data_IF_426262266127
#
_entry.id   IF_426262266127
#
_cell.length_a   1.000
_cell.length_b   1.000
_cell.length_c   1.000
_cell.angle_alpha   90.00
_cell.angle_beta   90.00
_cell.angle_gamma   90.00
#
_symmetry.space_group_name_H-M   'P 1'
#
loop_
_entity.id
_entity.type
_entity.pdbx_description
1 polymer ?
#
# COMPACT_ATOMS: atom_id res chain seq x y z
N UNK A 1 -25.66 -5.44 -1.47
CA UNK A 1 -25.03 -5.30 -3.12
C UNK A 1 -26.31 -4.70 -3.79
N UNK A 2 -27.93 -5.28 -3.68
CA UNK A 2 -28.34 -4.83 -4.18
C UNK A 2 -29.01 -5.03 -5.53
N UNK A 3 -29.01 -4.41 -5.99
CA UNK A 3 -29.29 -4.56 -7.64
C UNK A 3 -27.76 -4.76 -8.50
N UNK A 4 -26.78 -4.29 -7.57
CA UNK A 4 -25.83 -4.25 -8.16
C UNK A 4 -25.29 -5.75 -8.46
N UNK A 5 -25.45 -6.29 -7.40
CA UNK A 5 -25.30 -7.67 -7.32
C UNK A 5 -25.96 -9.02 -8.41
N UNK A 6 -27.14 -8.41 -9.00
CA UNK A 6 -27.57 -9.30 -9.55
C UNK A 6 -26.81 -8.90 -11.59
N UNK A 7 -25.95 -7.64 -11.54
CA UNK A 7 -25.26 -7.60 -12.84
C UNK A 7 -24.38 -9.05 -13.12
N UNK A 8 -24.00 -9.44 -14.28
CA UNK A 8 -23.59 -10.94 -14.62
C UNK A 8 -22.17 -11.23 -14.70
N UNK A 9 -21.42 -9.75 -14.42
CA UNK A 9 -19.90 -9.47 -14.52
C UNK A 9 -19.85 -9.55 -12.46
N UNK A 10 -20.54 -9.33 -11.84
CA UNK A 10 -20.46 -9.51 -10.09
C UNK A 10 -20.92 -10.79 -9.84
N UNK A 11 -21.84 -11.50 -11.09
CA UNK A 11 -21.70 -12.85 -10.53
C UNK A 11 -20.87 -13.79 -10.59
N UNK A 12 -20.63 -13.36 -12.23
CA UNK A 12 -19.24 -14.20 -12.91
C UNK A 12 -17.82 -14.19 -11.77
N UNK A 13 -17.42 -12.81 -10.98
CA UNK A 13 -16.42 -12.79 -10.28
C UNK A 13 -16.60 -13.82 -8.85
N UNK A 14 -17.93 -13.43 -8.30
CA UNK A 14 -18.51 -14.15 -7.10
C UNK A 14 -18.29 -15.84 -7.82
N UNK A 15 -18.72 -16.52 -8.46
CA UNK A 15 -18.50 -17.88 -9.19
C UNK A 15 -17.06 -18.18 -9.26
N UNK A 16 -16.38 -17.09 -10.11
CA UNK A 16 -14.80 -17.20 -9.64
C UNK A 16 -14.19 -17.42 -8.47
N UNK A 17 -14.35 -16.73 -7.91
CA UNK A 17 -13.99 -16.74 -6.08
C UNK A 17 -14.33 -18.03 -5.15
N UNK A 18 -15.82 -18.41 -5.82
CA UNK A 18 -15.90 -19.42 -4.85
C UNK A 18 -15.52 -20.61 -5.68
N UNK A 19 -15.17 -21.11 -6.75
CA UNK A 19 -14.49 -22.09 -7.25
C UNK A 19 -13.03 -21.90 -7.64
N UNK A 20 -12.04 -20.98 -7.42
CA UNK A 20 -11.10 -20.82 -7.11
C UNK A 20 -10.73 -21.98 -5.36
N UNK A 21 -11.38 -21.28 -4.38
CA UNK A 21 -11.01 -21.70 -3.27
C UNK A 21 -11.15 -23.70 -3.39
N UNK A 22 -11.70 -23.68 -4.07
CA UNK A 22 -11.96 -25.36 -4.42
C UNK A 22 -11.66 -26.47 -5.20
N UNK A 23 -11.06 -25.51 -5.94
CA UNK A 23 -9.73 -26.06 -6.78
C UNK A 23 -8.66 -25.72 -7.72
N UNK A 24 -8.07 -26.13 -8.25
CA UNK A 24 -6.92 -25.86 -8.76
C UNK A 24 -6.35 -24.61 -9.75
N UNK A 25 -5.95 -23.19 -9.48
CA UNK A 25 -5.97 -21.71 -10.25
C UNK A 25 -5.85 -22.21 -11.81
N UNK A 26 -4.96 -23.48 -12.10
CA UNK A 26 -4.93 -23.34 -13.82
C UNK A 26 -6.38 -23.74 -14.78
N UNK A 27 -7.25 -24.50 -13.63
CA UNK A 27 -8.17 -25.38 -14.68
C UNK A 27 -9.25 -24.25 -14.93
N UNK A 28 -9.79 -23.04 -14.27
CA UNK A 28 -10.82 -21.91 -14.70
C UNK A 28 -10.75 -20.88 -15.12
N UNK A 29 -11.94 -20.36 -15.80
CA UNK A 29 -11.81 -19.23 -16.97
C UNK A 29 -11.76 -18.15 -15.74
N UNK A 30 -11.28 -16.99 -16.44
CA UNK A 30 -10.99 -15.83 -15.78
C UNK A 30 -12.79 -15.00 -16.04
N UNK A 31 -13.40 -14.14 -15.05
CA UNK A 31 -14.53 -13.20 -15.29
C UNK A 31 -14.16 -12.23 -16.50
N UNK A 32 -15.41 -11.75 -16.98
CA UNK A 32 -14.94 -10.67 -17.70
C UNK A 32 -14.39 -9.75 -17.21
N UNK A 33 -13.27 -9.16 -17.25
CA UNK A 33 -12.26 -8.47 -17.32
C UNK A 33 -12.46 -6.71 -17.34
N UNK A 34 -12.83 -6.81 -18.32
CA UNK A 34 -12.92 -5.53 -19.27
C UNK A 34 -14.19 -4.86 -18.54
N UNK A 35 -15.84 -5.92 -18.51
CA UNK A 35 -16.61 -5.35 -18.23
C UNK A 35 -16.58 -5.47 -16.57
N UNK A 36 -15.99 -6.06 -15.85
CA UNK A 36 -15.81 -5.65 -14.51
C UNK A 36 -14.78 -4.25 -14.05
N UNK A 37 -14.10 -4.28 -15.14
CA UNK A 37 -13.46 -2.95 -14.27
C UNK A 37 -14.55 -1.55 -15.12
N UNK A 38 -15.46 -1.98 -15.83
CA UNK A 38 -16.48 -0.57 -16.26
C UNK A 38 -17.74 -0.81 -15.54
N UNK A 39 -17.77 -1.77 -14.42
CA UNK A 39 -18.75 -2.08 -13.22
C UNK A 39 -18.27 -1.44 -11.89
N UNK A 40 -17.07 -1.64 -11.49
CA UNK A 40 -16.24 -0.54 -10.90
C UNK A 40 -16.05 0.42 -10.75
N UNK A 41 -15.85 1.36 -12.19
CA UNK A 41 -15.58 2.30 -12.34
C UNK A 41 -17.02 3.16 -12.44
N UNK A 42 -18.01 2.19 -13.17
CA UNK A 42 -19.92 2.56 -12.73
C UNK A 42 -20.47 2.69 -11.55
N UNK A 43 -19.67 2.12 -10.41
CA UNK A 43 -19.96 1.82 -9.14
C UNK A 43 -19.84 2.94 -8.28
N UNK A 44 -18.40 3.36 -8.57
CA UNK A 44 -18.32 4.72 -7.69
C UNK A 44 -18.70 6.27 -7.77
N UNK A 45 -19.27 6.46 -8.82
CA UNK A 45 -20.23 7.47 -8.64
C UNK A 45 -21.87 7.36 -8.42
N UNK A 46 -22.17 6.37 -8.59
CA UNK A 46 -23.96 6.16 -8.86
C UNK A 46 -24.49 5.08 -7.68
N UNK A 47 -23.72 4.69 -6.84
CA UNK A 47 -24.13 3.38 -5.58
C UNK A 47 -23.78 4.67 -4.32
N UNK A 48 -24.22 3.71 -3.18
CA UNK A 48 -24.38 4.13 -2.22
C UNK A 48 -22.76 3.46 -1.17
N UNK A 49 -22.63 4.56 -0.95
CA UNK A 49 -20.91 3.73 0.14
C UNK A 49 -21.01 2.81 0.38
N UNK A 50 -22.14 1.93 1.23
CA UNK A 50 -21.73 0.58 1.66
C UNK A 50 -21.68 -0.56 0.18
N UNK A 51 -22.63 -0.23 -0.86
CA UNK A 51 -22.41 -0.70 -2.40
C UNK A 51 -20.89 -0.58 -2.96
N UNK A 52 -20.67 0.73 -2.78
CA UNK A 52 -18.85 1.02 -3.50
C UNK A 52 -18.01 0.30 -2.79
N UNK A 53 -18.06 0.01 -1.55
CA UNK A 53 -17.18 -0.40 -0.59
C UNK A 53 -17.54 -1.79 -0.65
N UNK A 54 -18.28 -2.59 -1.10
CA UNK A 54 -18.70 -4.16 -1.50
C UNK A 54 -18.30 -4.36 -2.85
N UNK A 55 -18.25 -3.23 -3.65
CA UNK A 55 -17.83 -3.30 -5.31
C UNK A 55 -15.91 -3.30 -5.23
N UNK A 56 -15.25 -2.55 -4.14
CA UNK A 56 -13.83 -2.43 -3.90
C UNK A 56 -13.47 -3.78 -3.81
N UNK A 57 -13.71 -4.54 -2.68
CA UNK A 57 -13.84 -5.68 -2.04
C UNK A 57 -13.95 -6.66 -2.66
N UNK A 58 -14.83 -6.71 -3.95
CA UNK A 58 -15.07 -7.82 -4.87
C UNK A 58 -14.01 -7.73 -5.40
N UNK A 59 -14.12 -6.63 -6.19
CA UNK A 59 -12.51 -6.33 -6.66
C UNK A 59 -11.10 -6.68 -6.00
N UNK A 60 -10.83 -6.29 -4.72
CA UNK A 60 -9.56 -6.32 -4.03
C UNK A 60 -9.64 -8.37 -3.73
N UNK A 61 -10.72 -9.28 -3.94
CA UNK A 61 -10.23 -10.39 -3.98
C UNK A 61 -10.19 -11.09 -5.21
N UNK A 62 -10.57 -10.71 -5.69
CA UNK A 62 -10.47 -10.91 -7.43
C UNK A 62 -8.51 -10.29 -7.79
N UNK A 63 -8.06 -9.44 -6.97
CA UNK A 63 -6.95 -9.17 -7.79
C UNK A 63 -5.76 -10.05 -6.57
N UNK A 64 -6.11 -10.98 -6.28
CA UNK A 64 -5.11 -12.01 -5.52
C UNK A 64 -4.88 -13.11 -6.38
N UNK A 65 -5.66 -13.16 -7.77
CA UNK A 65 -5.46 -14.42 -9.06
C UNK A 65 -3.77 -13.15 -9.57
N UNK A 66 -3.10 -14.03 -9.83
CA UNK A 66 -1.97 -12.93 -10.40
C UNK A 66 -2.32 -12.63 -11.70
N UNK A 67 -3.12 -13.42 -12.67
CA UNK A 67 -4.02 -12.79 -13.72
C UNK A 67 -4.50 -12.17 -14.12
N UNK A 68 -5.56 -11.74 -13.14
CA UNK A 68 -6.47 -10.75 -12.70
C UNK A 68 -5.24 -9.60 -12.01
N UNK A 69 -4.28 -9.76 -11.24
CA UNK A 69 -3.56 -8.10 -11.02
C UNK A 69 -2.92 -7.71 -12.46
N UNK A 70 -2.07 -8.59 -13.11
CA UNK A 70 -1.41 -8.71 -14.43
C UNK A 70 -2.31 -8.03 -15.65
N UNK A 71 -3.97 -8.27 -15.76
CA UNK A 71 -4.62 -7.70 -16.53
C UNK A 71 -4.57 -6.57 -16.17
N UNK A 72 -5.35 -5.87 -15.15
CA UNK A 72 -5.58 -4.68 -14.58
C UNK A 72 -3.98 -3.77 -14.09
N UNK A 73 -2.85 -4.32 -14.56
CA UNK A 73 -1.99 -3.85 -14.61
C UNK A 73 -1.38 -3.48 -15.85
N UNK A 74 -1.75 -4.02 -16.90
CA UNK A 74 -1.97 -3.69 -18.25
C UNK A 74 -2.87 -2.70 -18.97
N UNK A 75 -4.16 -2.64 -18.15
CA UNK A 75 -5.43 -1.86 -18.19
C UNK A 75 -4.81 -0.12 -18.83
N UNK A 76 -5.25 0.20 -19.68
CA UNK A 76 -5.02 1.67 -20.43
C UNK A 76 -5.01 2.42 -19.45
N UNK A 77 -3.97 3.68 -19.04
CA UNK A 77 -3.88 4.47 -18.38
C UNK A 77 -4.49 3.93 -16.49
N UNK A 78 -4.63 3.15 -16.57
CA UNK A 78 -5.05 2.31 -15.41
C UNK A 78 -6.18 2.79 -14.52
N UNK A 79 -7.33 2.90 -15.63
CA UNK A 79 -8.68 3.70 -15.04
C UNK A 79 -9.60 2.73 -13.68
N UNK A 80 -9.23 1.98 -13.58
CA UNK A 80 -9.96 1.24 -12.40
C UNK A 80 -8.98 1.43 -10.97
N UNK A 81 -8.41 1.08 -11.26
CA UNK A 81 -7.00 1.55 -10.17
C UNK A 81 -6.85 2.91 -9.43
N UNK A 82 -7.06 3.75 -11.10
CA UNK A 82 -6.62 5.28 -10.87
C UNK A 82 -8.19 5.90 -9.76
N UNK A 83 -9.07 5.37 -10.95
CA UNK A 83 -10.41 5.49 -10.17
C UNK A 83 -11.19 5.26 -8.87
N UNK A 84 -10.35 4.39 -8.59
CA UNK A 84 -10.74 3.71 -7.25
C UNK A 84 -9.87 4.69 -6.21
N UNK A 85 -8.47 5.16 -6.32
CA UNK A 85 -7.64 5.73 -5.39
C UNK A 85 -7.97 7.26 -6.02
N UNK A 86 -8.39 7.53 -6.90
CA UNK A 86 -8.91 9.26 -6.85
C UNK A 86 -10.17 9.32 -6.01
N UNK A 87 -11.65 7.94 -5.87
CA UNK A 87 -12.72 8.71 -5.57
C UNK A 87 -12.58 8.27 -3.92
N UNK A 88 -11.35 7.20 -3.14
CA UNK A 88 -10.79 7.63 -1.81
C UNK A 88 -10.33 8.92 -1.16
N UNK A 89 -9.55 8.69 -2.01
CA UNK A 89 -8.43 10.23 -1.90
C UNK A 89 -9.16 11.55 -1.83
N UNK A 90 -10.42 11.71 -2.85
CA UNK A 90 -11.36 12.83 -3.17
C UNK A 90 -11.73 12.73 -1.53
N UNK A 91 -12.18 11.77 -0.80
CA UNK A 91 -13.35 12.08 0.14
C UNK A 91 -12.32 11.86 1.84
N UNK A 92 -10.89 12.13 1.82
CA UNK A 92 -10.41 12.76 2.39
C UNK A 92 -10.63 12.17 4.04
N UNK A 93 -10.36 12.81 5.05
CA UNK A 93 -10.66 12.20 6.34
C UNK A 93 -12.65 11.91 6.16
N UNK A 94 -13.11 12.20 5.74
CA UNK A 94 -14.60 11.65 5.42
C UNK A 94 -14.70 10.47 4.76
N UNK A 95 -13.61 9.77 4.31
CA UNK A 95 -13.21 8.43 3.72
C UNK A 95 -13.98 7.67 4.70
N UNK A 96 -15.07 5.95 4.93
CA UNK A 96 -15.11 5.13 5.81
C UNK A 96 -13.69 4.48 5.35
N UNK A 97 -13.90 4.03 7.12
CA UNK A 97 -12.54 3.27 7.43
C UNK A 97 -12.29 1.83 6.41
N UNK A 98 -13.70 1.42 6.36
CA UNK A 98 -13.57 -0.19 5.47
C UNK A 98 -12.97 0.72 4.17
N UNK A 99 -13.58 1.84 3.36
CA UNK A 99 -12.97 2.19 2.33
C UNK A 99 -11.27 2.56 1.73
N UNK A 100 -11.05 3.04 3.16
CA UNK A 100 -9.88 3.78 2.75
C UNK A 100 -8.73 1.75 3.18
N UNK A 101 -9.30 1.13 4.20
CA UNK A 101 -8.71 -0.10 4.19
C UNK A 101 -8.59 -1.28 2.80
N UNK A 102 -9.87 -1.28 2.09
CA UNK A 102 -9.87 -2.01 1.33
C UNK A 102 -9.32 -1.63 -0.04
N UNK A 103 -9.19 0.03 -0.27
CA UNK A 103 -8.14 0.08 -1.14
C UNK A 103 -6.59 0.15 -1.20
N UNK A 104 -6.38 -0.09 0.40
CA UNK A 104 -4.43 -0.14 0.89
C UNK A 104 -4.37 -1.56 0.30
N UNK A 105 -5.52 -2.33 0.32
CA UNK A 105 -4.93 -4.13 0.32
C UNK A 105 -5.21 -4.86 -1.30
N UNK A 106 -6.30 -3.46 -1.93
CA UNK A 106 -6.32 -3.47 -3.82
C UNK A 106 -5.09 -3.21 -3.69
N UNK A 107 -4.47 -2.42 -3.35
CA UNK A 107 -2.74 -1.98 -3.98
C UNK A 107 -2.09 -2.98 -3.83
N UNK A 108 -2.01 -3.62 -2.48
CA UNK A 108 -0.98 -4.56 -2.00
C UNK A 108 -1.24 -5.15 -2.81
N UNK A 109 -2.55 -5.84 -3.25
CA UNK A 109 -2.84 -7.14 -3.99
C UNK A 109 -1.91 -6.93 -5.57
N UNK A 110 -2.00 -5.67 -6.38
CA UNK A 110 -1.07 -5.15 -7.52
C UNK A 110 0.07 -5.29 -7.44
N UNK A 111 0.89 -5.33 -6.64
CA UNK A 111 2.21 -5.83 -6.17
C UNK A 111 2.34 -7.63 -6.24
N UNK A 112 1.95 -8.23 -6.43
CA UNK A 112 1.60 -9.25 -6.51
C UNK A 112 2.44 -10.21 -7.88
N UNK A 113 2.12 -8.65 -8.98
CA UNK A 113 2.69 -8.89 -10.45
C UNK A 113 3.86 -7.92 -10.36
N UNK A 114 4.65 -8.17 -11.45
CA UNK A 114 6.00 -7.30 -11.38
C UNK A 114 5.76 -6.20 -12.24
N UNK A 115 4.73 -5.91 -12.98
CA UNK A 115 4.09 -5.00 -14.11
C UNK A 115 3.81 -3.78 -12.91
N UNK A 116 3.05 -3.80 -11.80
CA UNK A 116 2.85 -2.94 -11.13
C UNK A 116 3.40 -1.57 -10.37
N UNK A 117 4.78 -1.94 -10.16
CA UNK A 117 5.78 -1.16 -9.87
C UNK A 117 6.28 -0.42 -10.88
N UNK A 118 6.42 -0.79 -11.89
CA UNK A 118 6.49 0.03 -13.05
C UNK A 118 5.49 1.01 -13.62
N UNK A 119 4.47 0.96 -13.36
CA UNK A 119 3.24 1.94 -13.55
C UNK A 119 3.28 2.70 -12.67
N UNK A 120 3.75 2.57 -11.31
CA UNK A 120 3.91 3.86 -9.43
C UNK A 120 4.52 4.27 -9.81
N UNK A 121 5.83 4.02 -10.73
CA UNK A 121 7.51 4.95 -10.70
C UNK A 121 7.42 5.02 -11.91
N UNK A 122 6.44 4.98 -13.19
CA UNK A 122 6.60 5.57 -14.35
C UNK A 122 5.79 6.97 -14.63
N UNK A 123 4.69 6.84 -14.08
CA UNK A 123 3.46 7.76 -13.76
C UNK A 123 3.67 8.47 -12.19
N UNK A 124 3.84 9.79 -12.24
CA UNK A 124 4.02 10.82 -11.06
C UNK A 124 2.54 11.03 -10.40
N UNK A 125 1.62 11.12 -11.22
CA UNK A 125 0.35 11.55 -10.46
C UNK A 125 0.06 10.09 -9.92
N UNK A 126 0.21 9.07 -10.67
CA UNK A 126 -0.37 7.52 -9.27
C UNK A 126 0.76 7.44 -8.28
N UNK A 127 2.12 7.62 -8.72
CA UNK A 127 3.20 7.58 -7.15
C UNK A 127 2.63 8.44 -6.38
N UNK A 128 2.39 10.03 -6.59
CA UNK A 128 1.56 10.92 -5.58
C UNK A 128 0.56 10.44 -4.60
N UNK A 129 -0.67 9.76 -5.55
CA UNK A 129 -1.67 9.73 -5.03
C UNK A 129 -1.17 8.22 -4.40
N UNK A 130 -0.28 7.39 -4.32
CA UNK A 130 -0.17 5.89 -3.27
C UNK A 130 0.53 6.49 -2.84
N UNK A 131 1.37 7.59 -2.34
CA UNK A 131 2.33 8.35 -1.35
C UNK A 131 1.49 8.86 -0.70
N UNK A 132 0.47 9.63 -0.74
CA UNK A 132 -0.57 10.80 0.00
C UNK A 132 -1.44 9.15 0.70
N UNK A 133 -2.02 8.26 0.09
CA UNK A 133 -2.80 7.24 0.43
C UNK A 133 -2.28 6.75 1.61
N UNK A 134 -0.78 6.29 1.33
CA UNK A 134 0.09 5.70 2.32
C UNK A 134 0.10 6.65 4.08
N UNK A 135 0.79 7.77 3.45
CA UNK A 135 1.24 8.89 4.61
C UNK A 135 0.00 9.43 5.19
N UNK A 136 -1.77 9.40 4.56
CA UNK A 136 -2.83 9.87 5.82
C UNK A 136 -3.10 8.29 6.28
N UNK A 137 -2.82 7.16 6.08
CA UNK A 137 -3.01 5.84 6.13
C UNK A 137 -2.26 5.41 7.63
N UNK A 138 -1.11 6.16 7.92
CA UNK A 138 -0.31 6.22 8.63
C UNK A 138 -0.94 6.89 10.47
N UNK A 139 -1.13 8.36 9.34
CA UNK A 139 -1.86 9.60 10.59
C UNK A 139 -2.97 8.68 11.19
N UNK A 140 -3.56 7.75 10.69
CA UNK A 140 -5.04 7.11 11.20
C UNK A 140 -5.00 6.61 12.70
N UNK A 141 -4.44 7.62 13.70
CA UNK A 141 -4.45 7.20 14.92
C UNK A 141 -5.66 6.17 16.02
N UNK A 142 -6.89 5.90 14.84
CA UNK A 142 -8.11 5.14 15.34
C UNK A 142 -8.15 4.04 14.96
N UNK A 143 -7.71 3.29 13.61
CA UNK A 143 -7.51 2.18 13.20
C UNK A 143 -6.17 1.80 12.47
N UNK A 144 -5.97 0.46 13.63
CA UNK A 144 -4.66 -0.37 13.84
C UNK A 144 -4.58 -1.41 12.41
N UNK A 145 -5.51 -1.41 11.52
CA UNK A 145 -5.30 -2.30 10.91
C UNK A 145 -5.40 -1.31 9.51
N UNK A 146 -5.60 0.14 9.26
CA UNK A 146 -5.46 0.83 8.38
C UNK A 146 -3.59 0.83 8.52
N UNK A 147 -3.12 1.15 9.50
CA UNK A 147 -1.75 1.09 9.79
C UNK A 147 -1.18 0.24 9.43
N UNK A 148 -1.82 -1.34 9.77
CA UNK A 148 -1.06 -2.54 9.19
C UNK A 148 -0.62 -2.87 7.52
N UNK A 149 -2.40 -2.32 7.03
CA UNK A 149 -2.42 -2.32 5.59
C UNK A 149 -1.42 -1.17 5.11
N UNK A 150 -1.30 0.05 5.39
CA UNK A 150 -0.28 0.91 4.94
C UNK A 150 0.91 0.30 4.89
N UNK A 151 1.93 -0.02 5.95
CA UNK A 151 3.14 -0.70 5.83
C UNK A 151 3.22 -1.78 5.58
N UNK A 152 2.14 -2.40 4.79
CA UNK A 152 1.87 -3.92 4.30
C UNK A 152 2.04 -3.23 2.55
N UNK A 153 1.55 -1.95 2.00
CA UNK A 153 2.11 -1.03 1.06
C UNK A 153 2.80 -1.00 0.57
N UNK A 154 3.38 0.31 1.89
CA UNK A 154 4.84 0.74 1.83
C UNK A 154 5.94 -0.34 1.78
N UNK A 155 6.18 -1.53 2.39
CA UNK A 155 6.94 -2.32 2.34
C UNK A 155 6.56 -2.78 1.00
N UNK A 156 6.05 -3.52 0.03
CA UNK A 156 6.25 -3.27 -1.24
C UNK A 156 6.54 -2.42 -1.86
N UNK A 157 6.19 -0.90 -2.07
CA UNK A 157 6.72 -0.16 -2.65
C UNK A 157 8.25 0.27 -2.43
N UNK A 158 8.61 0.23 -1.55
CA UNK A 158 10.14 0.99 -0.73
C UNK A 158 11.28 -0.70 -0.78
N UNK A 159 10.47 -1.70 -1.01
CA UNK A 159 11.14 -3.05 -2.03
C UNK A 159 11.51 -2.48 -3.07
N UNK A 160 10.67 -2.31 -3.95
CA UNK A 160 10.82 -2.26 -5.36
C UNK A 160 11.75 -1.21 -5.87
N UNK A 161 11.55 0.05 -4.82
CA UNK A 161 12.17 1.51 -4.28
C UNK A 161 13.69 1.29 -4.37
N UNK A 162 13.87 0.50 -3.75
CA UNK A 162 15.35 -0.21 -2.82
C UNK A 162 16.24 -0.71 -4.44
N UNK A 163 15.10 -1.76 -4.77
CA UNK A 163 15.73 -2.33 -6.34
C UNK A 163 16.30 -1.43 -7.24
N UNK A 164 15.33 -0.86 -7.66
CA UNK A 164 15.37 0.55 -8.50
C UNK A 164 16.75 1.59 -8.34
N UNK A 165 16.91 2.11 -7.12
CA UNK A 165 18.24 2.12 -6.08
C UNK A 165 19.25 1.26 -6.78
N UNK A 166 19.50 0.36 -6.16
CA UNK A 166 20.45 -0.51 -6.69
C UNK A 166 20.83 -0.75 -8.00
N UNK A 167 19.89 -0.53 -8.88
CA UNK A 167 19.70 -0.49 -10.33
C UNK A 167 20.25 0.70 -11.39
N UNK A 168 20.25 1.69 -10.55
CA UNK A 168 20.69 3.16 -10.98
C UNK A 168 19.88 3.98 -12.07
N UNK A 169 18.18 2.96 -11.59
CA UNK A 169 17.20 3.28 -12.40
C UNK A 169 16.61 4.92 -11.95
N UNK A 170 16.36 6.01 -13.17
CA UNK A 170 15.84 7.05 -12.86
C UNK A 170 14.75 7.27 -12.30
N UNK A 171 13.92 5.95 -12.95
CA UNK A 171 11.94 6.13 -12.71
C UNK A 171 11.90 5.45 -11.17
N UNK A 172 11.83 6.00 -9.79
CA UNK A 172 12.02 5.81 -8.63
C UNK A 172 11.32 6.73 -7.84
N UNK A 173 11.17 6.56 -6.33
CA UNK A 173 10.73 7.81 -5.66
C UNK A 173 11.46 8.80 -6.04
N UNK A 174 10.71 10.16 -6.41
CA UNK A 174 11.58 11.33 -5.91
C UNK A 174 11.94 11.71 -4.23
N UNK A 175 12.94 12.72 -3.69
CA UNK A 175 13.47 12.77 -2.77
C UNK A 175 12.30 13.48 -1.55
N UNK A 176 11.21 14.15 -2.07
CA UNK A 176 10.27 14.82 -1.57
C UNK A 176 9.30 13.23 -1.23
N UNK A 177 9.32 12.88 -1.69
CA UNK A 177 8.34 11.27 -2.06
C UNK A 177 8.81 10.43 -0.68
N UNK A 178 10.19 10.11 -0.86
CA UNK A 178 10.49 9.30 0.11
C UNK A 178 10.59 9.97 1.59
N UNK A 179 10.24 11.24 1.77
CA UNK A 179 10.78 12.33 2.60
C UNK A 179 9.49 12.52 3.24
N UNK A 180 8.23 12.14 2.53
CA UNK A 180 7.16 12.62 2.71
C UNK A 180 6.43 11.27 3.61
N UNK A 181 7.01 10.04 3.09
CA UNK A 181 6.78 8.56 3.34
C UNK A 181 7.67 8.27 4.51
N UNK A 182 8.55 8.82 4.89
CA UNK A 182 9.44 8.44 5.99
C UNK A 182 9.16 9.63 7.26
N UNK A 183 8.56 10.94 7.48
CA UNK A 183 7.78 11.55 7.84
C UNK A 183 6.77 10.88 8.70
N UNK A 184 5.97 10.42 7.57
CA UNK A 184 4.57 10.23 8.25
C UNK A 184 4.95 8.26 9.14
N UNK A 185 5.69 7.67 8.70
CA UNK A 185 6.05 6.44 9.14
C UNK A 185 6.77 6.62 10.43
N UNK A 186 7.27 7.54 10.45
CA UNK A 186 8.14 8.00 12.27
C UNK A 186 7.19 8.51 12.89
N UNK A 187 6.23 9.24 12.40
CA UNK A 187 5.52 9.97 13.37
C UNK A 187 4.49 8.83 13.62
N UNK A 188 3.74 7.41 13.02
CA UNK A 188 2.99 6.60 13.14
C UNK A 188 3.90 5.67 14.04
N UNK A 189 5.13 5.09 13.99
CA UNK A 189 5.86 4.43 14.69
C UNK A 189 5.80 4.73 16.13
N UNK A 190 6.18 6.18 16.47
CA UNK A 190 6.27 7.03 17.55
C UNK A 190 5.06 6.80 18.20
N UNK A 191 3.56 6.93 17.93
CA UNK A 191 2.16 6.77 18.41
C UNK A 191 2.28 5.26 18.77
N UNK A 192 2.47 4.40 17.97
CA UNK A 192 2.00 2.86 17.84
C UNK A 192 2.44 2.54 19.37
N UNK A 193 1.16 1.82 19.88
CA UNK A 193 1.58 1.51 21.14
C UNK A 193 0.40 0.31 21.58
N UNK A 194 -0.10 -0.34 20.55
CA UNK A 194 -1.60 -1.57 20.87
C UNK A 194 -0.79 -2.45 19.68
N UNK A 195 -0.38 -2.39 18.80
CA UNK A 195 -0.26 -3.58 17.76
C UNK A 195 1.18 -4.01 17.82
N UNK A 196 1.61 -5.06 17.87
CA UNK A 196 2.71 -5.72 17.69
C UNK A 196 3.26 -5.80 15.91
N UNK A 197 1.85 -5.75 15.68
CA UNK A 197 1.58 -6.31 14.10
C UNK A 197 2.26 -4.82 13.06
N UNK A 198 1.27 -3.73 13.60
CA UNK A 198 1.58 -2.54 12.75
C UNK A 198 2.76 -2.29 12.67
N UNK A 199 3.46 -2.06 14.32
CA UNK A 199 4.76 -1.78 14.55
C UNK A 199 5.82 -2.71 13.82
N UNK A 200 5.85 -3.97 13.61
CA UNK A 200 6.50 -4.69 12.81
C UNK A 200 6.77 -4.10 11.25
N UNK A 201 5.45 -4.35 10.65
CA UNK A 201 5.39 -3.82 9.46
C UNK A 201 5.82 -2.42 9.12
N UNK A 202 5.65 -1.57 10.01
CA UNK A 202 6.22 -0.03 9.71
C UNK A 202 7.94 -0.64 10.17
N UNK A 203 8.37 -1.22 10.77
CA UNK A 203 9.90 -1.36 10.81
C UNK A 203 10.56 -1.71 9.75
N UNK A 204 9.81 -2.87 9.24
CA UNK A 204 10.36 -3.74 8.10
C UNK A 204 9.92 -2.51 6.59
N UNK A 205 9.41 -1.75 6.60
CA UNK A 205 8.56 -0.94 5.59
C UNK A 205 10.22 0.17 5.44
N UNK A 206 10.41 1.21 7.08
CA UNK A 206 11.34 2.20 7.16
C UNK A 206 12.80 0.97 6.79
N UNK A 207 12.70 0.19 6.67
CA UNK A 207 14.10 -0.53 6.71
C UNK A 207 14.64 -0.50 5.14
N UNK A 208 13.78 -1.14 4.69
CA UNK A 208 13.76 -0.80 2.73
C UNK A 208 13.43 0.63 2.34
N UNK A 209 13.01 1.25 3.09
CA UNK A 209 13.08 3.07 2.42
C UNK A 209 14.24 3.30 2.70
N UNK A 210 15.14 2.96 3.55
CA UNK A 210 16.23 3.81 4.36
C UNK A 210 17.07 2.88 3.76
N UNK A 211 17.33 1.67 3.91
CA UNK A 211 18.92 0.77 3.04
C UNK A 211 19.25 1.62 1.60
N UNK A 212 20.38 1.93 2.44
CA UNK A 212 21.15 2.35 1.23
C UNK A 212 20.75 3.78 0.46
N UNK A 213 20.59 4.70 1.38
CA UNK A 213 20.11 6.51 1.02
C UNK A 213 21.08 7.08 0.78
N UNK A 214 21.54 7.91 0.29
CA UNK A 214 22.37 8.97 0.52
C UNK A 214 22.75 9.89 1.74
N UNK A 215 23.73 9.45 2.56
CA UNK A 215 23.63 10.12 3.93
C UNK A 215 24.16 11.74 3.58
N UNK A 216 23.63 11.89 2.20
CA UNK A 216 23.64 13.95 2.35
C UNK A 216 22.78 14.20 2.10
N UNK A 217 21.15 13.39 1.44
CA UNK A 217 20.31 13.76 1.24
C UNK A 217 19.84 14.12 2.35
N UNK A 218 18.20 15.02 1.91
CA UNK A 218 17.23 15.48 2.60
C UNK A 218 16.75 14.21 3.27
N UNK A 219 16.24 13.35 3.05
CA UNK A 219 16.24 11.89 3.62
C UNK A 219 16.77 11.21 5.37
N UNK A 220 18.21 11.36 4.91
CA UNK A 220 19.14 11.70 5.81
C UNK A 220 18.96 12.63 6.67
N UNK A 221 18.95 13.79 6.55
CA UNK A 221 18.70 15.08 7.06
C UNK A 221 17.29 14.67 7.60
N UNK A 222 16.64 14.46 7.27
CA UNK A 222 15.07 14.24 7.80
C UNK A 222 15.20 13.27 9.13
N UNK A 223 15.35 11.96 8.78
CA UNK A 223 15.99 11.37 10.05
C UNK A 223 16.49 11.59 11.07
N UNK A 224 17.40 12.23 10.88
CA UNK A 224 18.58 13.15 12.07
C UNK A 224 17.44 13.99 12.69
N UNK A 225 16.42 14.74 12.34
CA UNK A 225 16.61 16.06 12.47
C UNK A 225 14.76 15.48 13.26
N UNK A 226 14.12 14.11 13.44
CA UNK A 226 13.12 13.95 13.82
C UNK A 226 13.81 12.85 15.27
N UNK A 227 15.42 12.54 15.22
CA UNK A 227 15.52 11.43 16.51
C UNK A 227 14.89 10.13 16.29
N UNK A 228 15.21 10.07 14.68
CA UNK A 228 14.35 8.81 14.20
C UNK A 228 14.91 7.20 14.95
N UNK A 229 16.52 7.68 15.38
CA UNK A 229 16.35 6.36 16.36
C UNK A 229 16.16 5.80 17.57
N UNK A 230 16.36 7.23 18.27
CA UNK A 230 15.92 7.17 19.68
C UNK A 230 13.96 6.75 19.47
N UNK A 231 13.89 7.70 18.75
CA UNK A 231 12.00 7.75 18.49
C UNK A 231 11.72 5.67 18.59
N UNK A 232 12.51 5.05 17.69
CA UNK A 232 12.08 3.61 17.64
C UNK A 232 12.77 2.93 18.70
N UNK A 233 14.00 3.74 19.09
CA UNK A 233 14.59 2.45 20.59
C UNK A 233 13.94 2.30 21.47
N UNK A 234 13.21 3.61 21.68
CA UNK A 234 12.07 3.90 22.95
C UNK A 234 10.83 2.93 22.88
N UNK A 235 10.75 2.04 21.27
CA UNK A 235 9.18 1.40 21.36
C UNK A 235 9.55 0.29 22.05
N UNK A 236 10.82 -0.46 22.49
CA UNK A 236 11.49 -1.62 23.45
C UNK A 236 10.82 -1.93 24.48
N UNK A 237 10.24 -0.52 25.17
CA UNK A 237 9.66 -0.44 26.42
C UNK A 237 8.33 -0.96 26.36
N UNK A 238 7.45 -1.07 25.04
CA UNK A 238 5.96 -1.30 24.97
C UNK A 238 6.19 -2.79 24.42
N UNK A 239 7.14 -2.96 23.39
CA UNK A 239 7.24 -3.96 22.76
C UNK A 239 8.88 -4.60 22.89
N UNK A 240 8.44 -5.06 24.39
CA UNK A 240 10.17 -5.93 24.27
C UNK A 240 10.32 -7.27 23.39
N UNK A 241 9.20 -7.80 23.06
CA UNK A 241 9.77 -8.47 22.09
C UNK A 241 9.88 -8.48 20.35
N UNK A 242 9.78 -7.52 20.46
CA UNK A 242 10.16 -6.94 18.91
C UNK A 242 11.69 -6.59 18.13
N UNK A 243 12.01 -7.70 17.34
CA UNK A 243 13.56 -7.44 17.46
C UNK A 243 14.07 -6.96 16.65
N UNK A 244 12.77 -6.46 15.31
CA UNK A 244 13.14 -4.88 14.59
C UNK A 244 14.00 -3.76 15.26
N UNK A 245 13.16 -3.59 16.42
CA UNK A 245 13.50 -2.69 17.26
C UNK A 245 15.03 -2.22 17.55
N UNK A 246 15.73 -3.10 17.50
CA UNK A 246 17.26 -3.36 17.90
C UNK A 246 17.71 -3.02 16.21
N UNK A 247 17.54 -3.71 15.49
CA UNK A 247 18.05 -3.83 14.28
C UNK A 247 17.75 -2.62 13.34
N UNK A 248 16.83 -1.78 13.32
CA UNK A 248 16.27 -0.54 12.96
C UNK A 248 17.07 0.85 13.44
N UNK A 249 16.68 0.66 14.98
CA UNK A 249 17.07 1.36 15.98
C UNK A 249 19.11 1.32 15.81
N UNK A 250 19.37 0.08 16.39
CA UNK A 250 20.89 0.77 16.17
C UNK A 250 21.71 0.64 15.19
N UNK A 251 21.55 -0.86 14.65
CA UNK A 251 22.53 -0.74 13.25
C UNK A 251 21.88 0.11 12.07
N UNK A 252 20.54 0.15 11.62
CA UNK A 252 20.64 1.09 10.29
C UNK A 252 20.52 2.36 10.53
N UNK A 253 19.79 3.26 11.45
CA UNK A 253 20.08 3.98 11.87
C UNK A 253 21.11 4.77 12.77
N UNK A 254 21.55 4.10 13.65
CA UNK A 254 22.28 4.30 14.92
C UNK A 254 23.57 4.12 14.13
N UNK A 255 24.34 3.23 13.57
CA UNK A 255 25.62 2.57 12.88
C UNK A 255 25.00 3.57 11.37
N UNK A 256 24.39 3.41 10.64
CA UNK A 256 23.97 3.67 9.28
C UNK A 256 23.97 5.06 9.09
N UNK A 257 23.47 5.75 9.82
CA UNK A 257 23.29 7.33 9.56
C UNK A 257 24.31 8.09 9.91
N UNK A 258 25.39 7.93 10.64
CA UNK A 258 26.65 8.38 11.05
C UNK A 258 27.30 8.87 9.85
N UNK A 259 27.52 10.17 9.50
CA UNK A 259 28.91 10.68 8.74
C UNK A 259 29.75 10.54 9.48
N UNK A 260 30.49 9.27 8.00
CA UNK A 260 31.68 9.43 8.26
C UNK A 260 32.83 10.01 8.00
#
# INVERSE_FOLDING_TARGET
MGEFSLKPDIQAVTSFLEMRDKQQPADFRLPGLLTLGQCIRGALDKLPPESVFTAIDLFRAALTDPRVSAYYAEERDFQTIDAIVKYVSRKGTACPYSMRLVTLHTLCNMFSTPLFPDIVFGDVAIRKQVTALISSSFLDDHHTNTRVAASSLLFNLALANRKRRKEQTEARLCEEEEVELAASLIEAITQEGESAEALHGMLLSLGHLVFGIDLNGELADLLRALDAKDAILSKKKVFPNEKLVKEVGEELLGKGLCKT
#
